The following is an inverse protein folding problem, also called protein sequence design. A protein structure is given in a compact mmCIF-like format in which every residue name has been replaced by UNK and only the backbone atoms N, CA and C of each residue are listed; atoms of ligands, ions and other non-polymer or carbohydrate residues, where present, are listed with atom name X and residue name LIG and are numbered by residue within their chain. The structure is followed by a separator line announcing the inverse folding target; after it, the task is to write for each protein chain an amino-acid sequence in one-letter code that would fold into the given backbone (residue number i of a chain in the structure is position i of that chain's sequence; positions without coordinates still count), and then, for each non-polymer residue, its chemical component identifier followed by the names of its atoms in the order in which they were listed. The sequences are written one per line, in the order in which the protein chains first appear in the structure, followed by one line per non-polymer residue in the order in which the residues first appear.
data_IF_944334499644
#
_entry.id   IF_944334499644
#
_cell.length_a   1.000
_cell.length_b   1.000
_cell.length_c   1.000
_cell.angle_alpha   90.00
_cell.angle_beta   90.00
_cell.angle_gamma   90.00
#
_symmetry.space_group_name_H-M   'P 1'
#
loop_
_entity.id
_entity.type
_entity.pdbx_description
1 polymer ?
#
# COMPACT_ATOMS: atom_id res chain seq x y z
N UNK A 1 -27.49 0.02 3.58
CA UNK A 1 -26.59 0.50 3.08
C UNK A 1 -25.93 1.19 1.62
N UNK A 2 -25.75 1.90 1.44
CA UNK A 2 -25.67 1.80 -0.31
C UNK A 2 -23.85 1.09 -0.56
N UNK A 3 -24.11 -0.13 -0.94
CA UNK A 3 -22.97 -0.85 -1.75
C UNK A 3 -21.66 0.39 -2.55
N UNK A 4 -20.72 -0.17 -1.78
CA UNK A 4 -20.01 1.22 -2.16
C UNK A 4 -19.57 0.29 -4.13
N UNK A 5 -19.75 0.97 -5.16
CA UNK A 5 -19.74 1.17 -6.20
C UNK A 5 -19.02 2.29 -7.21
N UNK A 6 -18.11 1.55 -8.16
CA UNK A 6 -18.09 2.13 -9.70
C UNK A 6 -18.69 1.49 -10.56
N UNK A 7 -19.58 2.60 -11.14
CA UNK A 7 -20.30 2.84 -12.17
C UNK A 7 -19.90 2.92 -13.57
N UNK A 8 -19.58 2.15 -14.44
CA UNK A 8 -18.82 2.18 -15.89
C UNK A 8 -19.91 2.42 -17.19
N UNK A 9 -19.51 2.78 -17.80
CA UNK A 9 -20.83 3.16 -18.68
C UNK A 9 -20.90 2.28 -20.34
N UNK A 10 -20.03 1.25 -20.27
CA UNK A 10 -20.40 0.05 -20.84
C UNK A 10 -19.33 -1.30 -20.59
N UNK A 11 -20.10 -2.38 -20.70
CA UNK A 11 -19.38 -3.71 -20.18
C UNK A 11 -18.23 -3.73 -20.73
N UNK A 12 -17.60 -3.03 -21.84
CA UNK A 12 -16.09 -3.55 -21.95
C UNK A 12 -15.10 -2.86 -20.98
N UNK A 13 -15.81 -1.53 -21.06
CA UNK A 13 -14.90 -1.04 -19.45
C UNK A 13 -14.75 -1.73 -18.23
N UNK A 14 -16.26 -2.00 -17.71
CA UNK A 14 -16.15 -2.71 -16.61
C UNK A 14 -15.07 -4.16 -17.01
N UNK A 15 -15.44 -4.55 -17.83
CA UNK A 15 -14.18 -6.06 -17.99
C UNK A 15 -12.89 -5.94 -18.06
N UNK A 16 -12.51 -4.76 -18.86
CA UNK A 16 -11.54 -4.39 -18.23
C UNK A 16 -10.86 -3.58 -17.02
N UNK A 17 -12.06 -3.04 -16.15
CA UNK A 17 -11.23 -2.54 -15.32
C UNK A 17 -11.54 -3.97 -14.03
N UNK A 18 -12.21 -5.20 -14.24
CA UNK A 18 -12.96 -6.30 -13.25
C UNK A 18 -11.33 -6.98 -13.63
N UNK A 19 -10.71 -6.92 -15.22
CA UNK A 19 -9.49 -7.71 -15.11
C UNK A 19 -8.03 -6.70 -13.88
N UNK A 20 -8.20 -5.52 -14.41
CA UNK A 20 -7.51 -4.61 -14.04
C UNK A 20 -7.31 -5.05 -12.28
N UNK A 21 -8.72 -4.85 -11.41
CA UNK A 21 -8.39 -5.10 -10.19
C UNK A 21 -8.13 -6.54 -9.51
N UNK A 22 -8.50 -7.80 -10.57
CA UNK A 22 -8.14 -9.17 -10.14
C UNK A 22 -6.47 -8.95 -10.26
N UNK A 23 -5.93 -8.32 -10.95
CA UNK A 23 -4.21 -8.26 -11.47
C UNK A 23 -3.60 -7.92 -10.61
N UNK A 24 -4.19 -6.53 -9.94
CA UNK A 24 -4.26 -5.85 -8.52
C UNK A 24 -3.85 -6.58 -7.62
N UNK A 25 -5.00 -7.56 -6.93
CA UNK A 25 -5.11 -8.22 -5.92
C UNK A 25 -4.66 -9.34 -6.03
N UNK A 26 -4.20 -10.12 -7.24
CA UNK A 26 -3.24 -11.01 -7.22
C UNK A 26 -1.98 -10.53 -6.92
N UNK A 27 -1.33 -9.41 -7.16
CA UNK A 27 0.08 -8.69 -6.88
C UNK A 27 0.37 -8.18 -5.73
N UNK A 28 -1.12 -7.71 -5.34
CA UNK A 28 -0.90 -7.43 -3.91
C UNK A 28 -0.52 -8.43 -2.58
N UNK A 29 -1.41 -9.74 -2.70
CA UNK A 29 -1.51 -10.84 -2.18
C UNK A 29 -0.29 -11.31 -1.86
N UNK A 30 0.64 -11.54 -3.47
CA UNK A 30 2.23 -11.99 -3.39
C UNK A 30 2.96 -11.04 -2.56
N UNK A 31 2.80 -10.30 -2.93
CA UNK A 31 3.94 -9.09 -2.06
C UNK A 31 3.57 -8.99 -0.61
N UNK A 32 2.66 -8.83 -0.46
CA UNK A 32 2.28 -9.20 1.19
C UNK A 32 2.47 -10.64 2.07
N UNK A 33 2.70 -11.29 1.54
CA UNK A 33 2.67 -12.76 1.82
C UNK A 33 4.20 -12.91 1.84
N UNK A 34 4.91 -12.25 0.64
CA UNK A 34 6.47 -12.13 0.55
C UNK A 34 7.42 -11.59 2.05
N UNK A 35 6.25 -10.37 2.21
CA UNK A 35 6.61 -9.19 3.13
C UNK A 35 6.36 -9.57 4.67
N UNK A 36 5.37 -10.67 4.47
CA UNK A 36 4.96 -11.16 6.18
C UNK A 36 5.90 -12.37 6.60
N UNK A 37 6.35 -13.29 5.51
CA UNK A 37 7.83 -14.28 5.48
C UNK A 37 8.56 -13.55 5.96
N UNK A 38 9.13 -12.74 5.59
CA UNK A 38 10.26 -11.39 5.83
C UNK A 38 10.42 -10.99 6.85
N UNK A 39 8.94 -10.61 7.47
CA UNK A 39 8.91 -10.57 9.21
C UNK A 39 9.38 -11.71 9.95
N UNK A 40 8.66 -12.46 9.79
CA UNK A 40 8.34 -13.76 10.78
C UNK A 40 10.44 -14.07 10.78
N UNK A 41 11.02 -14.49 9.51
CA UNK A 41 12.10 -14.44 9.36
C UNK A 41 12.84 -13.45 10.24
N UNK A 42 13.02 -12.18 10.25
CA UNK A 42 13.52 -11.04 10.69
C UNK A 42 13.18 -11.21 12.15
N UNK A 43 12.21 -11.73 12.82
CA UNK A 43 11.75 -12.11 14.11
C UNK A 43 12.34 -13.16 15.07
N UNK A 44 12.37 -14.15 14.23
CA UNK A 44 13.17 -15.78 14.59
C UNK A 44 14.71 -15.27 14.81
N UNK A 45 15.26 -14.02 13.69
CA UNK A 45 17.00 -13.70 13.98
C UNK A 45 17.12 -13.09 14.82
N UNK A 46 16.22 -12.64 15.76
CA UNK A 46 17.15 -11.48 16.92
C UNK A 46 17.97 -11.84 17.65
N UNK A 47 18.46 -13.50 17.93
CA UNK A 47 19.51 -13.64 18.52
C UNK A 47 20.98 -13.47 18.03
N UNK A 48 20.75 -13.31 16.61
CA UNK A 48 22.03 -13.36 16.02
C UNK A 48 21.86 -11.34 15.46
N UNK A 49 22.60 -10.22 16.27
CA UNK A 49 22.26 -9.26 15.31
C UNK A 49 22.67 -8.68 14.46
N UNK A 50 23.66 -9.22 13.62
CA UNK A 50 24.21 -9.14 12.35
C UNK A 50 23.00 -9.56 11.50
N UNK A 51 22.20 -11.06 11.69
CA UNK A 51 21.33 -11.37 10.62
C UNK A 51 20.05 -10.26 10.92
N UNK A 52 19.56 -10.17 12.22
CA UNK A 52 18.63 -9.38 12.32
C UNK A 52 18.69 -7.75 11.86
N UNK A 53 20.05 -6.88 12.02
CA UNK A 53 20.12 -5.66 11.36
C UNK A 53 20.00 -5.77 9.68
N UNK A 54 20.58 -6.93 8.83
CA UNK A 54 20.45 -6.53 7.73
C UNK A 54 18.69 -6.89 7.06
N UNK A 55 17.90 -7.89 8.24
CA UNK A 55 16.73 -8.40 8.13
C UNK A 55 15.68 -7.34 8.48
N UNK A 56 16.08 -6.70 9.15
CA UNK A 56 15.16 -5.37 9.95
C UNK A 56 15.45 -4.15 8.32
N UNK A 57 16.81 -4.00 7.96
CA UNK A 57 16.61 -3.21 6.65
C UNK A 57 15.36 -3.62 5.30
N UNK A 58 15.95 -4.77 5.57
CA UNK A 58 15.40 -5.36 4.07
C UNK A 58 13.90 -5.50 4.53
N UNK A 59 13.18 -5.42 5.69
CA UNK A 59 11.67 -5.22 5.77
C UNK A 59 11.43 -3.94 6.50
N UNK A 60 12.32 -2.42 6.21
CA UNK A 60 12.05 -1.51 5.57
C UNK A 60 12.06 -0.96 4.00
N UNK A 61 12.74 -1.56 3.07
CA UNK A 61 13.16 -1.74 1.59
C UNK A 61 11.99 -2.05 1.32
N UNK A 62 11.28 -3.49 1.96
CA UNK A 62 10.61 -4.23 0.88
C UNK A 62 9.09 -3.73 1.00
N UNK A 63 8.66 -3.23 2.54
CA UNK A 63 7.22 -2.33 2.86
C UNK A 63 6.98 -1.41 2.05
N UNK A 64 7.41 -0.29 1.18
CA UNK A 64 7.45 0.00 0.18
C UNK A 64 7.54 -0.26 -1.12
N UNK A 65 8.08 -1.42 -1.27
CA UNK A 65 7.45 -2.16 -2.68
C UNK A 65 5.89 -2.62 -2.63
N UNK A 66 5.49 -3.27 -1.21
CA UNK A 66 4.25 -3.31 -1.18
C UNK A 66 3.02 -2.26 -1.38
N UNK A 67 3.86 -0.67 -0.62
CA UNK A 67 2.77 0.20 -1.02
C UNK A 67 2.98 0.98 -2.55
N UNK A 68 4.10 1.12 -3.09
CA UNK A 68 4.47 1.36 -3.94
C UNK A 68 3.45 0.54 -5.12
N UNK A 69 3.37 -0.91 -4.87
CA UNK A 69 2.45 -1.28 -6.05
C UNK A 69 1.48 -1.22 -5.61
N UNK A 70 0.76 -1.04 -4.58
CA UNK A 70 -0.77 -0.85 -4.30
C UNK A 70 -1.14 0.50 -5.17
N UNK A 71 -0.23 1.44 -4.86
CA UNK A 71 -0.50 2.97 -5.45
C UNK A 71 -0.36 2.80 -7.20
N UNK A 72 0.49 1.85 -7.15
CA UNK A 72 0.74 1.67 -9.07
C UNK A 72 -1.02 0.61 -9.00
N UNK A 73 -1.04 0.05 -8.86
CA UNK A 73 -1.94 -1.24 -9.17
C UNK A 73 -3.57 -0.43 -8.86
N UNK A 74 -3.81 0.63 -8.45
CA UNK A 74 -4.94 1.25 -7.99
C UNK A 74 -5.14 2.65 -8.64
N UNK A 75 -4.34 3.16 -9.19
CA UNK A 75 -4.07 4.21 -10.57
C UNK A 75 -4.06 3.51 -11.83
N UNK A 76 -3.73 2.28 -12.01
CA UNK A 76 -4.55 1.68 -13.26
C UNK A 76 -6.13 1.69 -13.26
N UNK A 77 -6.21 0.98 -11.97
CA UNK A 77 -7.43 1.21 -11.74
C UNK A 77 -8.95 2.02 -11.53
N UNK A 78 -8.41 3.42 -11.44
CA UNK A 78 -8.71 4.87 -11.18
C UNK A 78 -7.67 5.85 -10.70
N UNK A 79 -7.42 6.34 -11.56
CA UNK A 79 -6.55 7.42 -11.96
C UNK A 79 -6.39 8.68 -11.34
N UNK A 80 -6.02 9.17 -10.61
CA UNK A 80 -6.05 10.76 -10.26
C UNK A 80 -6.03 11.54 -11.86
N UNK A 81 -6.77 12.67 -11.77
CA UNK A 81 -6.43 13.63 -12.56
C UNK A 81 -4.88 14.52 -12.89
N UNK A 82 -4.19 14.78 -13.95
CA UNK A 82 -2.89 14.44 -14.22
C UNK A 82 -1.88 13.78 -14.09
N UNK A 83 -2.27 12.09 -13.85
CA UNK A 83 -1.48 10.97 -13.30
C UNK A 83 -0.38 11.49 -13.89
N UNK A 84 1.19 11.29 -12.73
CA UNK A 84 2.55 11.19 -13.79
C UNK A 84 3.02 10.18 -12.91
N UNK A 85 4.23 9.23 -13.57
CA UNK A 85 5.01 8.68 -12.61
C UNK A 85 6.18 9.25 -12.14
N UNK A 86 6.22 10.65 -12.51
CA UNK A 86 7.35 11.73 -12.36
C UNK A 86 7.08 12.36 -10.92
N UNK A 87 5.84 11.96 -10.42
CA UNK A 87 5.28 12.21 -9.01
C UNK A 87 6.14 11.91 -7.96
N UNK A 88 6.54 12.34 -6.85
CA UNK A 88 7.04 12.05 -5.62
C UNK A 88 6.54 11.04 -5.31
N UNK A 89 7.07 10.07 -4.51
CA UNK A 89 6.58 8.78 -3.63
C UNK A 89 4.78 9.50 -2.38
N UNK A 90 4.99 11.00 -2.19
CA UNK A 90 4.18 10.88 -0.87
C UNK A 90 3.13 11.51 -1.82
N UNK A 91 3.72 12.51 -2.61
CA UNK A 91 2.56 13.00 -4.00
C UNK A 91 1.58 11.71 -4.13
N UNK A 92 2.29 11.06 -5.09
CA UNK A 92 1.36 9.79 -5.45
C UNK A 92 0.84 8.89 -4.76
N UNK A 93 1.16 8.55 -3.67
CA UNK A 93 0.21 7.83 -2.15
C UNK A 93 -0.98 8.94 -1.67
N UNK A 94 -0.78 10.04 -1.70
CA UNK A 94 -1.71 10.87 -1.16
C UNK A 94 -2.98 11.13 -2.57
N UNK A 95 -2.39 11.43 -3.85
CA UNK A 95 -3.46 11.59 -4.42
C UNK A 95 -3.85 10.60 -5.18
N UNK A 96 -3.41 8.99 -4.86
CA UNK A 96 -3.87 8.26 -5.69
C UNK A 96 -5.36 7.38 -4.24
N UNK A 97 -5.16 7.62 -2.78
CA UNK A 97 -5.67 7.33 -2.21
C UNK A 97 -7.15 8.29 -2.11
N UNK A 98 -6.79 9.62 -2.00
CA UNK A 98 -7.93 10.85 -2.10
C UNK A 98 -8.77 10.14 -3.64
N UNK A 99 -8.20 10.03 -4.21
CA UNK A 99 -9.38 9.48 -5.97
C UNK A 99 -9.99 7.98 -5.71
N UNK A 100 -9.21 7.28 -5.15
CA UNK A 100 -9.98 5.64 -4.60
C UNK A 100 -10.77 6.12 -3.82
N UNK A 101 -10.62 6.76 -2.93
CA UNK A 101 -11.43 6.71 -1.81
C UNK A 101 -12.65 7.70 -1.97
N UNK A 102 -12.67 8.96 -2.93
CA UNK A 102 -13.70 9.41 -3.43
C UNK A 102 -14.59 8.47 -4.54
N UNK A 103 -13.91 7.88 -5.16
CA UNK A 103 -14.51 6.84 -6.08
C UNK A 103 -15.63 5.76 -5.41
N UNK A 104 -14.70 5.39 -4.61
CA UNK A 104 -15.36 4.13 -3.99
C UNK A 104 -16.58 4.53 -3.11
N UNK A 105 -16.69 5.87 -2.72
CA UNK A 105 -17.47 5.90 -1.33
C UNK A 105 -16.86 5.74 0.20
N UNK A 106 -15.31 5.99 -0.31
CA UNK A 106 -14.40 5.52 1.82
C UNK A 106 -13.50 6.47 1.74
N UNK A 107 -13.79 7.56 1.74
CA UNK A 107 -13.15 8.90 2.47
C UNK A 107 -12.95 8.78 4.20
N UNK A 108 -14.07 8.12 5.09
CA UNK A 108 -13.86 7.67 6.45
C UNK A 108 -12.50 7.00 6.33
N UNK A 109 -12.70 5.96 5.93
CA UNK A 109 -11.31 4.92 5.76
C UNK A 109 -9.98 5.57 5.89
N UNK A 110 -10.20 6.32 4.48
CA UNK A 110 -8.64 7.72 4.53
C UNK A 110 -8.22 8.33 5.64
N UNK A 111 -9.32 9.40 5.94
CA UNK A 111 -8.85 10.04 6.81
C UNK A 111 -8.73 9.53 8.18
N UNK A 112 -8.80 8.11 8.67
CA UNK A 112 -8.89 7.34 9.54
C UNK A 112 -6.83 6.98 9.92
N UNK A 113 -6.79 6.13 8.66
CA UNK A 113 -5.60 6.08 8.43
C UNK A 113 -4.57 7.12 8.21
N UNK A 114 -4.87 8.14 7.22
CA UNK A 114 -3.93 9.17 7.07
C UNK A 114 -3.72 10.21 8.17
N UNK A 115 -4.70 10.15 9.59
CA UNK A 115 -4.61 10.86 10.52
C UNK A 115 -3.58 10.05 11.49
N UNK A 116 -3.84 8.55 12.03
CA UNK A 116 -2.84 7.98 12.34
C UNK A 116 -1.86 7.50 12.90
N UNK A 117 -1.57 6.98 11.15
CA UNK A 117 -0.59 6.06 11.04
C UNK A 117 0.31 6.72 9.84
N UNK A 118 0.27 7.73 9.05
CA UNK A 118 1.01 8.17 7.94
C UNK A 118 2.14 8.93 8.08
N UNK A 119 2.38 9.32 9.83
CA UNK A 119 3.36 10.08 10.29
C UNK A 119 4.91 9.06 10.27
N UNK A 120 4.14 8.28 10.71
CA UNK A 120 4.89 6.64 11.00
C UNK A 120 5.64 5.82 9.67
N UNK A 121 4.66 6.05 8.46
CA UNK A 121 4.91 5.61 7.53
C UNK A 121 5.66 6.55 6.78
N UNK A 122 5.91 7.98 6.70
CA UNK A 122 6.92 8.86 6.96
C UNK A 122 8.58 8.90 7.03
N UNK A 123 8.41 8.70 8.35
CA UNK A 123 9.36 7.84 9.10
C UNK A 123 10.08 6.65 8.50
N UNK A 124 9.47 5.67 8.28
CA UNK A 124 9.91 4.63 7.46
C UNK A 124 10.05 4.64 5.86
N UNK A 125 9.82 5.78 5.21
CA UNK A 125 10.50 5.98 4.54
C UNK A 125 11.47 6.75 4.25
N UNK A 126 11.64 7.97 5.00
CA UNK A 126 13.28 8.22 5.42
C UNK A 126 13.91 7.43 5.43
N UNK A 127 13.68 6.34 6.57
CA UNK A 127 14.81 5.21 7.00
C UNK A 127 15.23 4.33 5.39
N UNK A 128 14.41 4.20 4.87
CA UNK A 128 14.35 3.27 3.07
C UNK A 128 15.31 4.27 2.55
N UNK A 129 15.04 5.89 2.39
CA UNK A 129 15.64 6.34 1.37
C UNK A 129 17.27 6.69 2.36
N UNK A 130 17.40 7.04 3.47
CA UNK A 130 18.72 6.54 4.35
C UNK A 130 19.46 5.26 4.33
N UNK A 131 18.76 3.92 4.26
CA UNK A 131 19.57 2.70 3.71
C UNK A 131 19.94 2.74 2.54
N UNK A 132 18.98 2.84 1.07
CA UNK A 132 19.09 2.93 -0.03
C UNK A 132 20.46 3.77 -0.52
N UNK A 133 20.95 5.04 -0.17
CA UNK A 133 21.46 5.65 0.25
C UNK A 133 22.06 6.90 0.89
N UNK A 134 23.08 5.84 1.64
CA UNK A 134 24.16 6.06 2.74
C UNK A 134 24.66 7.12 2.62
N UNK A 135 24.07 8.61 3.62
CA UNK A 135 25.74 9.68 3.22
C UNK A 135 26.61 9.79 4.19
N UNK A 136 26.15 8.99 5.66
CA UNK A 136 26.66 9.18 7.04
C UNK A 136 26.51 7.70 7.53
N UNK A 137 27.64 6.95 8.31
CA UNK A 137 27.28 5.83 8.99
C UNK A 137 26.06 6.02 10.47
N UNK A 138 25.64 6.94 10.58
CA UNK A 138 23.97 7.13 11.43
C UNK A 138 23.09 6.52 10.17
N UNK A 139 23.10 6.85 8.86
CA UNK A 139 21.89 6.27 8.40
C UNK A 139 21.99 4.32 8.07
N UNK A 140 22.97 3.46 8.71
CA UNK A 140 23.01 2.14 9.25
C UNK A 140 22.16 1.65 10.00
N UNK A 141 21.06 1.99 9.95
CA UNK A 141 20.08 1.62 10.96
C UNK A 141 20.19 -0.09 11.80
N UNK A 142 20.40 -0.20 12.80
CA UNK A 142 20.54 -0.63 13.93
C UNK A 142 18.88 -1.19 14.24
N UNK A 143 19.10 -2.53 14.09
CA UNK A 143 17.75 -3.21 14.70
C UNK A 143 17.43 -3.09 16.58
N UNK A 144 16.55 -2.55 16.65
CA UNK A 144 16.05 -3.53 18.33
C UNK A 144 14.57 -4.14 18.08
N UNK A 145 14.23 -4.71 19.21
CA UNK A 145 13.20 -4.96 19.13
C UNK A 145 12.13 -4.16 19.10
N UNK A 146 12.28 -2.65 19.89
CA UNK A 146 11.61 -2.21 19.78
C UNK A 146 11.01 -1.20 18.41
N UNK A 147 12.25 -1.04 17.68
CA UNK A 147 12.15 -0.71 16.52
C UNK A 147 11.45 -1.76 15.12
N UNK A 148 11.60 -3.29 15.74
CA UNK A 148 10.73 -4.19 15.27
C UNK A 148 9.46 -4.47 15.13
N UNK A 149 9.21 -3.59 16.37
CA UNK A 149 7.33 -4.02 16.67
C UNK A 149 7.69 -2.43 16.02
N UNK A 150 7.49 -1.78 16.27
CA UNK A 150 7.08 -0.43 15.50
C UNK A 150 6.96 -0.78 14.46
N UNK A 151 7.71 -1.39 13.63
CA UNK A 151 7.72 -1.77 11.85
C UNK A 151 6.69 -2.70 11.80
N UNK A 152 6.04 -3.74 12.36
CA UNK A 152 5.12 -4.65 12.41
C UNK A 152 4.05 -3.68 12.44
N UNK A 153 3.91 -2.99 13.38
CA UNK A 153 2.55 -1.90 13.66
C UNK A 153 2.01 -1.60 12.56
N UNK A 154 3.17 -0.79 11.79
CA UNK A 154 3.02 0.10 10.82
C UNK A 154 2.45 -0.70 9.93
N UNK A 155 3.17 -1.64 9.72
CA UNK A 155 2.58 -3.07 8.17
C UNK A 155 1.50 -3.14 8.65
N UNK A 156 0.41 -3.46 10.23
CA UNK A 156 -0.26 -4.14 9.96
C UNK A 156 -1.67 -3.17 9.65
N UNK A 157 -1.33 -1.74 10.50
CA UNK A 157 -2.02 -0.61 10.38
C UNK A 157 -2.16 -0.47 8.03
N UNK A 158 -1.08 -0.38 7.56
CA UNK A 158 -1.22 -0.15 6.12
C UNK A 158 -2.41 -1.58 5.90
N UNK A 159 -1.96 -2.94 6.07
CA UNK A 159 -2.40 -4.15 5.84
C UNK A 159 -3.71 -3.74 5.89
N UNK A 160 -4.45 -3.25 7.27
CA UNK A 160 -5.70 -3.29 7.64
C UNK A 160 -6.36 -1.98 6.85
N UNK A 161 -5.86 -1.34 6.36
CA UNK A 161 -6.21 0.00 5.76
C UNK A 161 -6.44 -0.38 3.93
N UNK A 162 -5.50 -1.33 3.62
CA UNK A 162 -5.88 -2.35 2.26
C UNK A 162 -7.02 -2.73 2.87
N UNK A 163 -7.06 -3.91 3.31
CA UNK A 163 -8.50 -4.29 3.52
C UNK A 163 -9.28 -3.92 3.41
N UNK A 164 -9.68 -2.91 4.48
CA UNK A 164 -10.62 -2.09 4.46
C UNK A 164 -11.21 -1.10 3.29
N UNK A 165 -10.43 -0.70 2.28
CA UNK A 165 -10.53 -0.31 1.59
C UNK A 165 -11.21 -0.49 0.25
N UNK A 166 -10.75 -2.17 0.35
CA UNK A 166 -10.91 -3.18 -0.67
C UNK A 166 -12.45 -3.86 -0.61
N UNK A 167 -12.58 -4.15 1.02
CA UNK A 167 -13.72 -4.93 1.38
C UNK A 167 -15.20 -3.90 1.16
N UNK A 168 -16.16 -4.84 0.60
CA UNK A 168 -17.60 -4.09 0.31
C UNK A 168 -17.33 -3.36 -0.81
N UNK A 169 -16.37 -3.45 -1.98
CA UNK A 169 -16.34 -2.99 -3.18
C UNK A 169 -16.96 -3.54 -4.51
N UNK A 170 -17.63 -2.95 -5.37
CA UNK A 170 -18.24 -3.84 -6.34
C UNK A 170 -18.24 -2.54 -7.61
N UNK A 171 -17.81 -3.30 -8.68
CA UNK A 171 -17.75 -2.69 -10.15
C UNK A 171 -19.12 -3.00 -10.57
N UNK A 172 -20.00 -1.98 -11.71
CA UNK A 172 -21.35 -2.21 -11.90
C UNK A 172 -21.10 -1.63 -13.17
N UNK A 173 -22.46 -1.79 -14.16
CA UNK A 173 -22.72 -0.81 -15.22
C UNK A 173 -23.84 -1.09 -15.97
N UNK A 174 -24.44 -0.11 -16.09
CA UNK A 174 -26.25 -0.49 -16.69
C UNK A 174 -26.48 -0.88 -17.86
N UNK A 175 -26.78 -2.21 -17.86
CA UNK A 175 -27.66 -2.44 -19.13
C UNK A 175 -28.44 -1.77 -19.08
N UNK A 176 -29.16 -1.34 -20.34
CA UNK A 176 -30.04 -0.50 -21.00
C UNK A 176 -31.17 -1.92 -21.33
N UNK A 177 -31.38 -2.83 -21.01
CA UNK A 177 -32.29 -3.96 -21.60
C UNK A 177 -33.12 -3.58 -22.65
N UNK A 178 -33.23 -2.45 -23.01
CA UNK A 178 -34.50 -2.44 -23.99
C UNK A 178 -34.03 -1.03 -25.02
N UNK A 179 -34.32 -1.20 -26.29
CA UNK A 179 -34.18 -0.58 -27.37
C UNK A 179 -35.04 -0.97 -28.59
#
# INVERSE_FOLDING_TARGET
MSNHSKEYNNIDEMLIASQTMRNYQLMHNAIRNDYIVLLEITGKSQENQKSFDALYRACIISMFSLVESDIYGLNVLDPYPNYSDKHDFTSKLEKTFKQISRTWEKEEIKQQYFYSCKPQLKVLKRMRDEIIHPKEISHIHIATETKFKELKAVFNDYDSFINDLMNNFFLSTKINLFK
#
